data_IF_527949900497
#
_entry.id   IF_527949900497
#
_cell.length_a   1.000
_cell.length_b   1.000
_cell.length_c   1.000
_cell.angle_alpha   90.00
_cell.angle_beta   90.00
_cell.angle_gamma   90.00
#
_symmetry.space_group_name_H-M   'P 1'
#
loop_
_entity.id
_entity.type
_entity.pdbx_description
1 polymer ?
#
# COMPACT_ATOMS: atom_id res chain seq x y z
N UNK A 1 3.95 -45.47 14.95
CA UNK A 1 4.52 -44.64 14.24
C UNK A 1 4.27 -43.30 13.65
N UNK A 2 4.84 -42.36 14.75
CA UNK A 2 4.20 -40.96 14.61
C UNK A 2 4.66 -40.00 13.43
N UNK A 3 3.68 -39.70 12.76
CA UNK A 3 4.08 -38.98 11.85
C UNK A 3 4.31 -37.27 12.21
N UNK A 4 5.81 -36.69 11.82
CA UNK A 4 6.16 -35.29 12.25
C UNK A 4 5.33 -34.75 11.49
N UNK A 5 4.72 -33.73 12.18
CA UNK A 5 4.03 -32.41 11.24
C UNK A 5 4.66 -31.18 11.33
N UNK A 6 5.27 -31.31 9.82
CA UNK A 6 6.34 -30.37 9.44
C UNK A 6 5.39 -29.17 9.02
N UNK A 7 5.54 -27.81 9.77
CA UNK A 7 4.66 -27.06 9.81
C UNK A 7 6.30 -26.08 8.80
N UNK A 8 5.67 -26.01 7.71
CA UNK A 8 6.49 -25.03 6.47
C UNK A 8 6.71 -23.45 7.52
N UNK A 9 7.96 -23.40 7.83
CA UNK A 9 7.92 -21.77 8.09
C UNK A 9 7.20 -21.13 6.64
N UNK A 10 6.74 -19.82 6.87
CA UNK A 10 6.79 -19.01 5.67
C UNK A 10 8.06 -18.39 5.03
N UNK A 11 8.39 -18.88 4.22
CA UNK A 11 9.98 -18.59 3.84
C UNK A 11 10.04 -16.85 3.43
N UNK A 12 10.43 -16.10 4.01
CA UNK A 12 10.52 -14.69 3.86
C UNK A 12 11.05 -14.71 2.51
N UNK A 13 10.25 -14.12 1.90
CA UNK A 13 10.75 -14.01 0.31
C UNK A 13 12.02 -12.41 -0.02
N UNK A 14 12.63 -12.74 0.73
CA UNK A 14 13.66 -11.49 0.98
C UNK A 14 14.59 -11.46 -0.72
N UNK A 15 13.76 -10.81 -1.43
CA UNK A 15 14.91 -10.40 -2.81
C UNK A 15 14.03 -10.92 -4.16
N UNK A 16 12.72 -11.08 -4.03
CA UNK A 16 11.91 -10.75 -5.09
C UNK A 16 11.79 -9.47 -5.76
N UNK A 17 11.75 -9.27 -7.08
CA UNK A 17 11.13 -8.19 -7.73
C UNK A 17 9.88 -7.84 -7.84
N UNK A 18 9.48 -7.15 -7.10
CA UNK A 18 8.15 -6.33 -7.48
C UNK A 18 7.52 -7.00 -8.74
N UNK A 19 6.82 -8.27 -8.91
CA UNK A 19 6.44 -8.52 -10.27
C UNK A 19 5.04 -8.38 -10.38
N UNK A 20 4.71 -7.60 -11.03
CA UNK A 20 2.87 -7.57 -10.87
C UNK A 20 2.36 -6.16 -10.61
N UNK A 21 1.07 -6.45 -10.92
CA UNK A 21 0.41 -4.77 -10.96
C UNK A 21 -0.16 -4.89 -9.31
N UNK A 22 0.33 -3.59 -8.52
CA UNK A 22 -0.02 -3.18 -7.12
C UNK A 22 -0.73 -1.89 -7.33
N UNK A 23 -1.81 -2.54 -6.31
CA UNK A 23 -2.82 -1.49 -5.82
C UNK A 23 -2.97 -0.48 -4.77
N UNK A 24 -2.97 0.34 -4.47
CA UNK A 24 -3.29 1.00 -3.23
C UNK A 24 -4.45 1.90 -3.27
N UNK A 25 -5.00 1.78 -2.01
CA UNK A 25 -6.18 3.23 -1.54
C UNK A 25 -5.72 3.86 -0.55
N UNK A 26 -5.09 5.08 -0.69
CA UNK A 26 -4.68 5.71 0.52
C UNK A 26 -6.01 6.40 0.75
N UNK A 27 -6.28 6.72 2.40
CA UNK A 27 -7.38 7.69 2.52
C UNK A 27 -6.80 8.57 3.62
N UNK A 28 -7.49 9.80 3.09
CA UNK A 28 -6.53 11.05 3.76
C UNK A 28 -7.99 12.16 3.83
N UNK A 29 -7.34 12.74 5.20
CA UNK A 29 -8.68 14.40 5.12
C UNK A 29 -8.06 15.33 4.26
N UNK A 30 -9.41 16.47 4.05
CA UNK A 30 -8.87 17.53 3.36
C UNK A 30 -8.18 18.57 4.02
N UNK A 31 -7.74 18.29 5.17
CA UNK A 31 -6.54 18.95 5.51
C UNK A 31 -5.35 18.19 6.40
N UNK A 32 -5.01 17.40 5.54
CA UNK A 32 -3.70 16.62 5.21
C UNK A 32 -3.36 15.86 6.23
N UNK A 33 -4.10 15.32 6.70
CA UNK A 33 -3.95 14.20 7.66
C UNK A 33 -3.87 12.60 7.26
N UNK A 34 -3.30 11.92 7.68
CA UNK A 34 -3.23 10.22 6.95
C UNK A 34 -4.61 10.19 7.87
N UNK A 35 -5.38 9.36 6.75
CA UNK A 35 -6.59 8.44 7.99
C UNK A 35 -5.87 6.98 8.14
N UNK A 36 -5.79 6.17 6.33
CA UNK A 36 -5.65 4.70 6.46
C UNK A 36 -4.99 4.20 5.38
N UNK A 37 -4.15 3.45 5.14
CA UNK A 37 -3.59 2.76 3.65
C UNK A 37 -4.04 1.33 3.82
N UNK A 38 -4.24 1.11 2.79
CA UNK A 38 -5.06 -0.08 2.19
C UNK A 38 -4.06 -0.89 0.90
N UNK A 39 -3.13 -1.99 0.85
CA UNK A 39 -2.48 -2.18 -0.30
C UNK A 39 -2.50 -3.53 -1.02
N UNK A 40 -2.34 -3.74 -1.85
CA UNK A 40 -2.37 -5.28 -2.60
C UNK A 40 -1.53 -6.00 -1.38
N UNK A 41 -1.60 -7.10 -1.82
CA UNK A 41 -0.42 -8.26 -0.95
C UNK A 41 1.12 -8.25 -1.48
N UNK A 42 1.87 -8.18 -0.82
CA UNK A 42 3.43 -7.92 -1.11
C UNK A 42 3.48 -6.41 -2.08
N UNK A 43 2.56 -4.88 -1.70
CA UNK A 43 2.79 -4.07 -2.13
C UNK A 43 3.93 -3.77 -1.34
N UNK A 44 5.00 -2.86 -2.64
CA UNK A 44 6.31 -2.08 -1.73
C UNK A 44 5.46 -0.92 -1.50
N UNK A 45 5.16 -0.27 0.19
CA UNK A 45 5.31 0.69 0.55
C UNK A 45 6.65 1.32 1.52
N UNK A 46 6.50 2.44 2.01
CA UNK A 46 7.19 2.90 2.80
C UNK A 46 6.56 2.70 3.96
N UNK A 47 6.60 2.98 5.40
CA UNK A 47 6.19 3.25 6.75
C UNK A 47 5.14 4.31 6.20
N UNK A 48 3.94 5.14 6.44
CA UNK A 48 3.02 6.04 6.26
C UNK A 48 4.03 7.00 7.33
N UNK A 49 3.63 7.63 6.86
CA UNK A 49 3.93 9.30 7.99
C UNK A 49 2.52 9.82 8.26
N UNK A 50 2.68 10.82 9.39
CA UNK A 50 1.36 11.56 9.60
C UNK A 50 0.38 12.77 9.10
N UNK A 51 1.02 12.66 7.96
CA UNK A 51 0.54 13.45 6.93
C UNK A 51 0.04 13.07 5.78
N UNK A 52 -0.90 13.59 5.05
CA UNK A 52 -1.30 12.36 4.25
C UNK A 52 -0.30 13.13 2.57
N UNK A 53 0.17 14.38 2.68
CA UNK A 53 0.98 15.11 1.66
C UNK A 53 2.41 14.18 1.68
N UNK A 54 3.27 14.28 2.77
CA UNK A 54 4.27 12.80 2.97
C UNK A 54 4.07 11.98 1.91
N UNK A 55 3.13 10.94 2.83
CA UNK A 55 2.95 9.55 2.43
C UNK A 55 2.41 9.28 1.06
N UNK A 56 1.87 10.60 0.45
CA UNK A 56 1.65 10.41 -0.82
C UNK A 56 2.91 10.28 -1.93
N UNK A 57 3.63 11.51 -1.15
CA UNK A 57 5.07 11.92 -2.09
C UNK A 57 6.05 10.31 -2.06
N UNK A 58 5.80 9.78 -0.60
CA UNK A 58 6.49 8.52 -0.86
C UNK A 58 6.05 7.78 -1.60
N UNK A 59 4.50 7.61 -2.05
CA UNK A 59 4.05 6.18 -2.79
C UNK A 59 4.33 6.78 -4.16
N UNK A 60 4.51 8.42 -4.66
CA UNK A 60 4.51 8.56 -5.63
C UNK A 60 6.40 8.34 -6.21
N UNK A 61 7.40 8.75 -5.22
CA UNK A 61 8.41 8.44 -5.05
C UNK A 61 9.09 6.73 -5.41
N UNK A 62 8.49 5.72 -4.68
CA UNK A 62 8.13 4.66 -5.20
C UNK A 62 7.45 3.95 -6.84
N UNK A 63 6.89 4.91 -7.43
CA UNK A 63 6.59 4.64 -8.57
C UNK A 63 5.31 4.60 -8.39
N UNK A 64 4.44 4.66 -7.61
CA UNK A 64 2.87 4.68 -7.99
C UNK A 64 2.35 5.70 -8.96
N UNK A 65 1.59 5.45 -10.07
CA UNK A 65 0.57 6.51 -10.65
C UNK A 65 -0.68 6.42 -9.64
N UNK A 66 -1.36 8.45 -9.62
CA UNK A 66 -2.55 8.41 -9.32
C UNK A 66 -3.62 7.54 -10.91
N UNK A 67 -4.56 6.56 -10.67
CA UNK A 67 -5.33 6.86 -11.22
C UNK A 67 -7.11 7.21 -11.20
N UNK A 68 -7.11 7.54 -9.85
CA UNK A 68 -8.28 8.59 -9.41
C UNK A 68 -8.74 8.80 -8.02
N UNK A 69 -8.67 9.84 -7.90
CA UNK A 69 -8.89 10.57 -6.57
C UNK A 69 -10.65 11.17 -6.39
N UNK A 70 -11.13 10.10 -5.50
CA UNK A 70 -12.76 10.30 -5.07
C UNK A 70 -12.77 10.78 -3.70
N UNK A 71 -13.71 11.42 -3.40
CA UNK A 71 -14.31 12.44 -2.37
C UNK A 71 -14.86 11.17 -1.98
N UNK A 72 -15.28 10.82 -0.80
CA UNK A 72 -15.91 9.54 -0.20
C UNK A 72 -17.02 10.23 0.97
N UNK A 73 -16.50 11.48 1.79
CA UNK A 73 -16.88 11.96 2.39
C UNK A 73 -16.59 13.55 2.78
N UNK A 74 -17.36 14.33 3.35
CA UNK A 74 -16.96 16.10 3.30
C UNK A 74 -15.38 16.28 3.68
N UNK A 75 -15.12 15.26 4.49
CA UNK A 75 -13.43 15.47 5.27
C UNK A 75 -12.75 14.08 4.86
N UNK A 76 -13.06 13.70 3.51
CA UNK A 76 -12.12 12.41 3.32
C UNK A 76 -12.46 11.95 1.87
N UNK A 77 -10.78 11.86 1.53
CA UNK A 77 -10.90 11.91 -0.18
C UNK A 77 -9.30 10.43 0.01
N UNK A 78 -10.03 9.68 -0.95
CA UNK A 78 -9.55 8.38 -1.54
C UNK A 78 -8.36 8.51 -2.74
N UNK A 79 -7.29 8.18 -2.29
CA UNK A 79 -6.55 7.95 -3.95
C UNK A 79 -6.55 6.70 -4.01
N UNK A 80 -6.65 6.16 -5.33
CA UNK A 80 -6.61 4.60 -5.99
C UNK A 80 -4.97 5.00 -6.75
N UNK A 81 -3.88 4.38 -6.45
CA UNK A 81 -2.83 4.40 -6.76
C UNK A 81 -2.39 3.07 -7.71
N UNK A 82 -1.85 3.07 -8.31
CA UNK A 82 -1.03 1.65 -9.16
C UNK A 82 -0.17 2.05 -9.60
N UNK A 83 1.08 0.74 -9.11
CA UNK A 83 2.08 0.17 -9.50
C UNK A 83 2.58 -0.79 -10.31
N UNK A 84 3.32 -0.58 -11.80
CA UNK A 84 2.80 -1.68 -12.62
C UNK A 84 2.31 -1.46 -14.08
N UNK A 85 2.21 -1.63 -15.00
CA UNK A 85 1.38 -1.64 -16.31
C UNK A 85 0.17 -2.86 -16.28
#
# INVERSE_FOLDING_TARGET
MRKRNIQGQPQTMIGQAWTGRHVILLHCTTNNQFINLYKSYHAPIEPPRQNCAETLSQLLSIGYRIMAITPISANQIQYFLVLGD
#
